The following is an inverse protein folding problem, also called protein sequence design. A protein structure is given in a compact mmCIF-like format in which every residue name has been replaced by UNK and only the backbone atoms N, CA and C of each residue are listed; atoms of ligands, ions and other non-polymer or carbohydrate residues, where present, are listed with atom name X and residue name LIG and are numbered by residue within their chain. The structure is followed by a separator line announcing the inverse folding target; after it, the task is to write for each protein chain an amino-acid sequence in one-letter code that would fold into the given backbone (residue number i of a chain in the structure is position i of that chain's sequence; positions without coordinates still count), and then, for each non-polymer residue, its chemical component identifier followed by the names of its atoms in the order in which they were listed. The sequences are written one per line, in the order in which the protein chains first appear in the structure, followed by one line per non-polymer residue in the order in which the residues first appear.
data_IF_855166891004
#
_entry.id   IF_855166891004
#
_cell.length_a   1.000
_cell.length_b   1.000
_cell.length_c   1.000
_cell.angle_alpha   90.00
_cell.angle_beta   90.00
_cell.angle_gamma   90.00
#
_symmetry.space_group_name_H-M   'P 1'
#
loop_
_entity.id
_entity.type
_entity.pdbx_description
1 polymer ?
#
# COMPACT_ATOMS: atom_id res chain seq x y z
N UNK A 1 -2.11 -4.25 3.42
CA UNK A 1 -1.49 -4.89 4.28
C UNK A 1 -0.84 -7.01 4.18
N UNK A 2 -1.19 -7.31 3.18
CA UNK A 2 -0.46 -8.16 2.84
C UNK A 2 0.24 -8.24 2.48
N UNK A 3 1.10 -7.25 1.42
CA UNK A 3 1.70 -7.16 0.22
C UNK A 3 2.94 -6.76 1.03
N UNK A 4 3.41 -5.54 1.81
CA UNK A 4 4.58 -5.61 3.14
C UNK A 4 4.77 -6.86 3.81
N UNK A 5 3.80 -7.69 4.27
CA UNK A 5 4.10 -9.15 4.90
C UNK A 5 4.48 -9.69 3.76
N UNK A 6 4.14 -10.44 2.84
CA UNK A 6 4.69 -10.81 1.45
C UNK A 6 6.09 -10.71 1.16
N UNK A 7 6.71 -9.48 1.30
CA UNK A 7 7.88 -9.16 0.82
C UNK A 7 8.55 -9.34 1.95
N UNK A 8 8.21 -9.10 3.27
CA UNK A 8 9.24 -9.27 4.53
C UNK A 8 9.58 -10.75 4.75
N UNK A 9 8.70 -11.58 4.41
CA UNK A 9 8.54 -12.76 4.52
C UNK A 9 9.41 -13.95 3.40
N UNK A 10 9.71 -13.42 2.13
CA UNK A 10 10.11 -13.69 1.27
C UNK A 10 11.44 -13.22 1.78
N UNK A 11 12.17 -11.98 2.02
CA UNK A 11 13.32 -11.18 2.18
C UNK A 11 13.48 -12.38 3.35
N UNK A 12 13.19 -12.33 4.46
CA UNK A 12 13.56 -13.44 5.81
C UNK A 12 13.81 -14.71 5.49
N UNK A 13 13.07 -15.49 4.57
CA UNK A 13 13.12 -16.73 4.44
C UNK A 13 13.89 -17.08 2.84
N UNK A 14 14.70 -16.08 2.49
CA UNK A 14 15.69 -15.88 1.36
C UNK A 14 14.57 -16.61 0.01
N UNK A 15 13.37 -16.30 -0.09
CA UNK A 15 12.75 -17.01 -0.88
C UNK A 15 12.70 -15.98 -2.47
N UNK A 16 12.23 -16.58 -3.12
CA UNK A 16 11.69 -15.58 -4.27
C UNK A 16 10.94 -14.46 -4.13
N UNK A 17 11.69 -13.69 -4.81
CA UNK A 17 11.10 -12.30 -5.33
C UNK A 17 9.51 -11.69 -5.29
N UNK A 18 8.97 -11.28 -4.41
CA UNK A 18 7.28 -11.73 -5.03
C UNK A 18 6.91 -10.67 -6.44
N UNK A 19 5.72 -11.41 -6.99
CA UNK A 19 5.38 -10.98 -8.12
C UNK A 19 3.98 -10.27 -7.61
N UNK A 20 3.82 -8.35 -7.51
CA UNK A 20 2.76 -8.03 -7.38
C UNK A 20 2.09 -7.59 -8.91
N UNK A 21 0.91 -8.27 -9.23
CA UNK A 21 0.14 -7.89 -10.04
C UNK A 21 -1.30 -6.94 -9.94
N UNK A 22 -0.87 -5.54 -10.27
CA UNK A 22 -2.48 -4.16 -10.92
C UNK A 22 -2.66 -4.00 -9.08
N UNK A 23 -2.38 -2.54 -9.01
CA UNK A 23 -2.81 -1.66 -7.84
C UNK A 23 -3.59 -1.02 -7.58
N UNK A 24 -4.18 -0.72 -8.95
CA UNK A 24 -5.23 -0.31 -9.07
C UNK A 24 -6.79 -0.77 -8.82
N UNK A 25 -7.75 -1.10 -7.82
CA UNK A 25 -8.92 -1.31 -7.99
C UNK A 25 -9.39 -1.05 -8.91
N UNK A 26 -10.62 -2.59 -9.27
CA UNK A 26 -11.98 -2.32 -10.17
C UNK A 26 -12.40 -0.64 -9.53
N UNK A 27 -12.83 0.00 -10.71
CA UNK A 27 -13.45 1.30 -10.59
C UNK A 27 -14.76 0.98 -10.05
N UNK A 28 -15.80 0.09 -11.05
CA UNK A 28 -16.89 -0.52 -10.83
C UNK A 28 -17.37 -1.11 -9.27
N UNK A 29 -16.20 -2.20 -8.77
CA UNK A 29 -16.40 -2.77 -7.74
C UNK A 29 -15.81 -1.92 -6.83
N UNK A 30 -15.46 -0.37 -6.84
CA UNK A 30 -14.69 0.40 -5.95
C UNK A 30 -15.95 1.44 -5.38
N UNK A 31 -16.40 1.72 -6.64
CA UNK A 31 -17.67 2.84 -6.33
C UNK A 31 -19.07 1.68 -5.72
N UNK A 32 -19.16 0.51 -5.82
CA UNK A 32 -19.94 -0.23 -5.33
C UNK A 32 -20.02 -0.77 -3.66
N UNK A 33 -18.95 -0.57 -3.78
CA UNK A 33 -18.17 -1.05 -2.86
C UNK A 33 -18.19 0.02 -1.25
N UNK A 34 -18.15 1.56 -2.01
CA UNK A 34 -18.13 2.28 -1.54
C UNK A 34 -19.93 3.69 -1.27
N UNK A 35 -20.53 2.90 -2.29
CA UNK A 35 -21.67 4.16 -2.84
C UNK A 35 -22.65 4.31 -1.17
N UNK A 36 -22.55 3.68 0.30
CA UNK A 36 -23.15 3.79 0.97
C UNK A 36 -22.56 4.81 1.83
N UNK A 37 -21.44 4.38 1.52
CA UNK A 37 -20.16 5.40 2.65
C UNK A 37 -20.30 6.76 2.86
N UNK A 38 -20.79 7.72 3.85
CA UNK A 38 -20.71 8.64 4.07
C UNK A 38 -18.66 9.44 3.98
N UNK A 39 -18.54 10.61 3.66
CA UNK A 39 -17.13 11.45 3.52
C UNK A 39 -16.79 11.53 3.91
N UNK A 40 -17.48 11.44 5.57
CA UNK A 40 -16.76 11.78 6.86
C UNK A 40 -16.31 10.36 7.33
N UNK A 41 -16.93 9.23 7.33
CA UNK A 41 -16.80 7.67 7.39
C UNK A 41 -15.49 7.48 6.47
N UNK A 42 -15.59 7.61 5.13
CA UNK A 42 -13.99 7.62 4.22
C UNK A 42 -12.99 7.92 4.71
N UNK A 43 -12.86 9.76 5.26
CA UNK A 43 -11.77 9.87 5.91
C UNK A 43 -11.86 9.48 7.07
N UNK A 44 -12.54 9.33 8.47
CA UNK A 44 -12.08 8.54 8.75
C UNK A 44 -11.39 6.98 9.11
N UNK A 45 -11.75 5.90 8.04
CA UNK A 45 -11.59 4.91 7.64
C UNK A 45 -9.90 4.84 6.91
N UNK A 46 -9.89 6.04 6.07
CA UNK A 46 -8.59 6.27 5.68
C UNK A 46 -7.51 6.92 6.74
N UNK A 47 -7.70 7.15 7.94
CA UNK A 47 -6.78 7.48 8.58
C UNK A 47 -6.19 6.50 9.79
N UNK A 48 -7.43 5.90 9.85
CA UNK A 48 -7.31 4.38 10.84
C UNK A 48 -6.74 3.24 9.85
N UNK A 49 -6.81 3.48 8.82
CA UNK A 49 -6.15 2.47 7.81
C UNK A 49 -4.59 3.01 7.59
N UNK A 50 -4.39 4.37 7.73
CA UNK A 50 -2.55 5.24 7.62
C UNK A 50 -1.72 4.75 9.08
N UNK A 51 -3.14 5.01 10.09
CA UNK A 51 -2.03 4.97 11.18
C UNK A 51 -1.93 3.16 11.61
N UNK A 52 -2.90 2.49 11.30
CA UNK A 52 -2.52 0.89 11.03
C UNK A 52 -1.58 0.36 10.69
N UNK A 53 -1.25 1.15 9.28
CA UNK A 53 -0.17 0.98 8.30
C UNK A 53 1.44 1.60 8.93
N UNK A 54 1.13 2.73 9.17
CA UNK A 54 2.57 3.00 9.88
C UNK A 54 2.87 2.67 11.20
N UNK A 55 2.13 1.91 11.80
CA UNK A 55 2.20 1.09 13.13
C UNK A 55 3.14 -0.37 12.86
N UNK A 56 2.70 -0.66 11.94
CA UNK A 56 3.22 -2.00 11.43
C UNK A 56 4.18 -1.88 10.86
N UNK A 57 4.60 -0.90 10.49
CA UNK A 57 5.60 -0.88 9.30
C UNK A 57 7.28 -0.07 10.34
N UNK A 58 6.49 0.47 11.31
CA UNK A 58 7.54 0.78 12.63
C UNK A 58 8.08 -0.59 13.52
N UNK A 59 7.44 -2.02 12.85
CA UNK A 59 7.77 -3.05 13.46
C UNK A 59 8.74 -3.26 12.69
N UNK A 60 9.55 -3.04 11.46
CA UNK A 60 10.55 -3.63 10.38
C UNK A 60 11.69 -2.77 10.89
N UNK A 61 12.66 -3.54 10.76
CA UNK A 61 14.22 -3.39 10.90
C UNK A 61 14.45 -2.06 9.42
N UNK A 62 15.48 -1.90 9.38
CA UNK A 62 16.09 -1.05 8.10
C UNK A 62 16.24 -2.04 6.66
N UNK A 63 16.45 -3.18 7.67
CA UNK A 63 16.98 -4.65 6.28
C UNK A 63 15.36 -5.00 5.67
N UNK A 64 14.31 -4.96 6.88
CA UNK A 64 13.28 -5.79 6.50
C UNK A 64 12.30 -4.60 5.44
N UNK A 65 12.32 -2.81 5.71
CA UNK A 65 12.09 -1.96 4.89
C UNK A 65 12.95 -1.97 3.46
N UNK A 66 14.35 -2.62 3.28
CA UNK A 66 14.37 -2.75 1.84
C UNK A 66 14.22 -4.19 0.89
N UNK A 67 13.29 -5.02 2.01
CA UNK A 67 12.67 -6.12 0.81
C UNK A 67 11.67 -5.64 -0.16
N UNK A 68 11.97 -6.35 -1.15
CA UNK A 68 11.82 -6.35 -2.70
C UNK A 68 10.68 -7.09 -3.18
N UNK A 69 10.12 -6.76 -4.04
CA UNK A 69 8.62 -7.24 -5.04
C UNK A 69 8.94 -6.64 -6.39
N UNK A 70 8.59 -7.64 -7.50
CA UNK A 70 8.47 -7.13 -9.08
C UNK A 70 7.26 -6.50 -8.72
N UNK A 71 7.04 -5.23 -9.18
CA UNK A 71 5.82 -4.89 -10.02
C UNK A 71 5.88 -4.40 -11.07
N UNK A 72 4.31 -5.13 -12.00
CA UNK A 72 3.94 -4.57 -13.44
C UNK A 72 4.75 -3.41 -13.88
N UNK A 73 4.09 -2.41 -13.15
CA UNK A 73 4.37 -0.66 -13.15
C UNK A 73 5.53 -0.05 -12.80
N UNK A 74 6.26 -0.47 -11.69
CA UNK A 74 7.05 0.37 -10.97
C UNK A 74 8.47 -0.61 -10.88
N UNK A 75 8.49 -1.64 -12.19
CA UNK A 75 9.63 -3.00 -11.87
C UNK A 75 9.70 -3.00 -10.59
N UNK A 76 11.39 -3.33 -10.27
CA UNK A 76 11.68 -3.72 -8.67
C UNK A 76 11.62 -2.64 -7.75
N UNK A 77 10.77 -2.80 -6.58
CA UNK A 77 10.47 -1.72 -5.60
C UNK A 77 10.43 -2.44 -4.26
N UNK A 78 10.60 -2.04 -3.48
CA UNK A 78 11.41 -2.16 -2.03
C UNK A 78 9.91 -1.41 -1.08
N UNK A 79 9.12 -2.15 -0.17
CA UNK A 79 9.09 -1.65 1.15
C UNK A 79 8.79 -0.16 1.17
N UNK A 80 10.40 0.42 0.69
CA UNK A 80 10.32 2.13 1.23
C UNK A 80 9.78 2.90 -0.34
N UNK A 81 10.18 2.39 -1.43
CA UNK A 81 9.48 2.73 -2.70
C UNK A 81 8.19 2.80 -3.15
N UNK A 82 7.24 1.54 -2.29
CA UNK A 82 6.19 0.93 -2.44
C UNK A 82 5.47 2.09 -1.47
N UNK A 83 5.91 3.19 0.10
CA UNK A 83 5.58 3.60 0.35
C UNK A 83 5.23 5.06 -0.01
N UNK A 84 6.39 5.05 -0.58
CA UNK A 84 6.68 6.59 -1.11
C UNK A 84 5.57 7.08 -2.43
N UNK A 85 4.93 5.21 -3.23
CA UNK A 85 4.24 5.60 -4.43
C UNK A 85 2.83 5.89 -3.27
N UNK A 86 2.42 4.85 -1.95
CA UNK A 86 0.96 5.31 -1.44
C UNK A 86 1.40 6.73 -0.97
N UNK A 87 1.82 7.81 -0.70
CA UNK A 87 2.02 9.10 -0.60
C UNK A 87 1.81 10.02 -1.69
N UNK A 88 2.65 10.13 -2.49
CA UNK A 88 2.34 10.13 -3.65
C UNK A 88 0.61 10.29 -4.40
N UNK A 89 0.34 9.48 -4.61
CA UNK A 89 -1.34 8.85 -4.77
C UNK A 89 -2.00 9.52 -3.55
N UNK A 90 -1.55 9.04 -2.30
CA UNK A 90 -2.63 9.98 -1.76
C UNK A 90 -3.11 11.66 -1.78
N UNK A 91 -1.61 12.56 -2.14
CA UNK A 91 -1.50 13.43 -2.30
C UNK A 91 -2.02 14.05 -3.33
N UNK A 92 -1.95 13.21 -4.71
CA UNK A 92 -2.85 12.74 -6.31
C UNK A 92 -4.27 13.30 -5.87
N UNK A 93 -4.32 12.58 -4.55
CA UNK A 93 -6.06 12.63 -4.27
C UNK A 93 -6.21 13.66 -3.75
N UNK A 94 -5.79 13.95 -2.81
CA UNK A 94 -5.83 15.34 -2.07
C UNK A 94 -6.52 16.51 -3.18
N UNK A 95 -5.15 16.39 -3.98
CA UNK A 95 -4.73 17.62 -5.15
C UNK A 95 -6.37 17.68 -5.96
N UNK A 96 -7.03 16.24 -5.88
CA UNK A 96 -8.03 16.44 -6.70
C UNK A 96 -9.28 17.19 -6.23
N UNK A 97 -9.49 16.98 -5.05
CA UNK A 97 -10.34 17.67 -4.12
C UNK A 97 -10.42 19.10 -3.85
N UNK A 98 -9.79 19.94 -4.44
CA UNK A 98 -9.65 21.03 -4.44
C UNK A 98 -10.54 21.57 -5.88
#
# INVERSE_FOLDING_TARGET
MPRFELMRIAMNNKALIPQLSWWEPDAAETEKKYEAISLDTAKTNLLVSRNSMQNYLMGFSENERRAAAQHKTFGTITIESMLQVILDHDEEHRASLN
#
